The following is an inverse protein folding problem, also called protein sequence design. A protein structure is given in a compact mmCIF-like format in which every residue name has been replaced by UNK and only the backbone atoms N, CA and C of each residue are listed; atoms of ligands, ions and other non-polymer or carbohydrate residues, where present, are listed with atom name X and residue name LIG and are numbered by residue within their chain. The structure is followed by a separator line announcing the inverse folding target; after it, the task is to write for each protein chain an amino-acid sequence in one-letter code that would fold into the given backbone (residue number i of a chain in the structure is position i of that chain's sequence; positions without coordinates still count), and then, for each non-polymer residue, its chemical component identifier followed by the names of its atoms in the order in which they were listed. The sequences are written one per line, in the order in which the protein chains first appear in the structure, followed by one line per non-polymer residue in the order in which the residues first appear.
data_IF_838894036692
#
_entry.id   IF_838894036692
#
_cell.length_a   1.000
_cell.length_b   1.000
_cell.length_c   1.000
_cell.angle_alpha   90.00
_cell.angle_beta   90.00
_cell.angle_gamma   90.00
#
_symmetry.space_group_name_H-M   'P 1'
#
loop_
_entity.id
_entity.type
_entity.pdbx_description
1 polymer ?
#
# COMPACT_ATOMS: atom_id res chain seq x y z
N UNK A 1 -11.20 -10.14 14.90
CA UNK A 1 -9.87 -10.45 14.57
C UNK A 1 -9.17 -10.17 13.49
N UNK A 2 -7.66 -9.28 14.14
CA UNK A 2 -6.92 -8.56 13.21
C UNK A 2 -6.35 -9.39 12.08
N UNK A 3 -6.55 -8.42 10.82
CA UNK A 3 -6.29 -9.39 9.14
C UNK A 3 -4.83 -9.84 9.25
N UNK A 4 -4.79 -11.37 8.64
CA UNK A 4 -3.52 -11.98 8.91
C UNK A 4 -2.96 -11.73 7.85
N UNK A 5 -3.29 -10.83 7.25
CA UNK A 5 -2.42 -9.97 5.95
C UNK A 5 -1.48 -8.81 6.79
N UNK A 6 -1.88 -8.32 7.82
CA UNK A 6 -1.08 -7.30 8.48
C UNK A 6 0.52 -7.80 8.93
N UNK A 7 0.16 -9.35 8.97
CA UNK A 7 1.75 -9.72 9.41
C UNK A 7 2.43 -10.94 8.11
N UNK A 8 1.73 -10.73 7.07
CA UNK A 8 2.30 -11.93 6.14
C UNK A 8 2.69 -10.84 5.12
N UNK A 9 3.91 -11.23 4.90
CA UNK A 9 5.00 -10.32 4.01
C UNK A 9 4.64 -10.78 2.64
N UNK A 10 4.20 -11.99 2.11
CA UNK A 10 3.76 -12.57 0.99
C UNK A 10 2.37 -11.85 0.44
N UNK A 11 1.65 -11.70 1.35
CA UNK A 11 0.25 -11.29 1.25
C UNK A 11 0.08 -9.94 1.21
N UNK A 12 1.12 -8.81 1.33
CA UNK A 12 0.97 -7.92 1.67
C UNK A 12 2.00 -7.19 0.30
N UNK A 13 2.79 -7.77 -0.38
CA UNK A 13 3.85 -7.87 -1.41
C UNK A 13 2.55 -7.91 -2.53
N UNK A 14 1.98 -9.15 -2.62
CA UNK A 14 0.98 -9.18 -3.62
C UNK A 14 -0.31 -8.61 -3.99
N UNK A 15 -0.86 -8.31 -2.74
CA UNK A 15 -1.47 -6.84 -2.17
C UNK A 15 -0.92 -5.35 -3.53
N UNK A 16 -0.07 -4.85 -3.16
CA UNK A 16 1.07 -4.25 -3.53
C UNK A 16 0.59 -4.08 -4.88
N UNK A 17 1.63 -5.29 -5.17
CA UNK A 17 1.53 -5.33 -6.73
C UNK A 17 -0.35 -5.09 -7.41
N UNK A 18 -1.24 -6.23 -6.63
CA UNK A 18 -2.41 -5.75 -7.09
C UNK A 18 -2.86 -4.60 -7.42
N UNK A 19 -2.63 -3.78 -6.42
CA UNK A 19 -3.08 -2.37 -6.28
C UNK A 19 -2.82 -1.71 -7.65
N UNK A 20 -1.10 -1.47 -7.47
CA UNK A 20 -0.35 -1.12 -8.87
C UNK A 20 -1.11 -1.40 -10.14
N UNK A 21 -1.47 -2.26 -10.19
CA UNK A 21 -1.71 -3.03 -11.41
C UNK A 21 -3.47 -2.33 -11.83
N UNK A 22 -4.31 -2.43 -10.85
CA UNK A 22 -5.53 -2.02 -11.01
C UNK A 22 -5.84 -0.16 -11.05
N UNK A 23 -4.63 0.27 -10.73
CA UNK A 23 -4.46 1.48 -11.19
C UNK A 23 -4.03 1.92 -12.84
N UNK A 24 -3.32 0.74 -13.06
CA UNK A 24 -2.66 1.04 -14.05
C UNK A 24 -1.20 1.27 -14.25
N UNK A 25 -0.64 1.17 -13.12
CA UNK A 25 0.79 1.81 -12.53
C UNK A 25 2.02 0.35 -13.30
N UNK A 26 2.67 1.05 -13.54
CA UNK A 26 4.38 0.40 -14.28
C UNK A 26 5.34 0.11 -13.07
N UNK A 27 5.41 -1.68 -12.56
CA UNK A 27 6.13 -1.95 -11.33
C UNK A 27 8.04 -1.64 -11.57
N UNK A 28 9.07 -1.54 -11.12
CA UNK A 28 10.49 -1.49 -11.94
C UNK A 28 10.78 -2.75 -11.02
N UNK A 29 10.25 -2.89 -10.28
CA UNK A 29 11.08 -4.18 -9.26
C UNK A 29 9.98 -5.10 -8.51
N UNK A 30 10.65 -6.10 -8.17
CA UNK A 30 9.77 -6.52 -6.95
C UNK A 30 9.72 -6.03 -5.84
N UNK A 31 8.46 -5.95 -5.15
CA UNK A 31 8.27 -5.15 -3.62
C UNK A 31 9.01 -5.67 -2.61
N UNK A 32 10.01 -4.50 -1.78
CA UNK A 32 10.86 -4.91 -0.88
C UNK A 32 10.22 -4.58 0.64
N UNK A 33 10.65 -5.95 0.98
CA UNK A 33 9.32 -6.19 2.53
C UNK A 33 10.60 -6.40 3.82
N UNK A 34 9.83 -5.44 5.01
CA UNK A 34 10.99 -5.52 5.85
C UNK A 34 10.17 -6.10 6.96
N UNK A 35 10.43 -7.00 8.08
CA UNK A 35 9.47 -7.34 9.14
C UNK A 35 10.20 -5.85 10.15
N UNK A 36 8.91 -5.88 10.73
CA UNK A 36 9.32 -4.53 11.89
C UNK A 36 9.18 -5.30 13.12
N UNK A 37 9.75 -4.65 14.46
CA UNK A 37 9.45 -4.53 15.87
C UNK A 37 7.58 -5.14 15.74
N UNK A 38 7.14 -5.93 16.92
CA UNK A 38 5.53 -6.42 17.14
C UNK A 38 5.03 -6.67 15.49
N UNK A 39 5.96 -7.35 15.31
CA UNK A 39 5.05 -7.90 13.71
C UNK A 39 4.53 -7.21 12.73
N UNK A 40 4.74 -5.84 12.98
CA UNK A 40 4.60 -4.60 11.70
C UNK A 40 5.79 -5.56 10.30
N UNK A 41 4.90 -4.75 8.99
CA UNK A 41 5.76 -4.55 8.39
C UNK A 41 5.94 -3.41 7.76
N UNK A 42 7.06 -3.52 7.30
CA UNK A 42 7.32 -1.91 5.85
C UNK A 42 7.34 -2.90 4.64
N UNK A 43 6.83 -2.02 3.57
CA UNK A 43 6.75 -2.61 2.06
C UNK A 43 7.14 -1.30 1.43
N UNK A 44 8.20 -1.20 0.66
CA UNK A 44 7.96 -0.45 -1.05
C UNK A 44 8.15 -1.12 -1.47
N UNK A 45 7.44 -0.64 -2.91
CA UNK A 45 7.19 -1.03 -4.56
C UNK A 45 7.75 -0.03 -5.07
N UNK A 46 8.78 0.00 -6.36
CA UNK A 46 8.77 1.38 -6.93
C UNK A 46 8.06 1.10 -8.09
N UNK A 47 7.63 2.11 -8.27
CA UNK A 47 6.85 2.71 -9.77
C UNK A 47 7.82 3.31 -10.88
N UNK A 48 7.55 3.10 -12.01
CA UNK A 48 8.51 3.72 -13.19
C UNK A 48 8.11 5.53 -13.01
N UNK A 49 7.41 5.99 -12.33
CA UNK A 49 7.73 7.36 -11.54
C UNK A 49 6.45 7.43 -10.43
N UNK A 50 7.30 6.88 -9.43
CA UNK A 50 7.09 7.26 -8.01
C UNK A 50 6.85 5.92 -7.24
N UNK A 51 6.12 5.66 -6.23
CA UNK A 51 6.19 4.15 -5.52
C UNK A 51 5.00 4.12 -4.54
N UNK A 52 4.62 2.90 -4.15
CA UNK A 52 3.74 2.51 -3.12
C UNK A 52 4.71 2.09 -1.80
N UNK A 53 3.98 2.74 -0.88
CA UNK A 53 4.66 2.40 1.02
C UNK A 53 4.33 2.53 1.48
N UNK A 54 3.88 1.17 2.24
CA UNK A 54 2.88 0.80 3.21
C UNK A 54 3.46 0.16 4.31
N UNK A 55 2.87 0.64 5.37
CA UNK A 55 2.82 0.57 6.64
C UNK A 55 2.38 -0.29 7.64
N UNK A 56 2.28 -1.72 8.27
CA UNK A 56 1.44 -2.31 9.01
C UNK A 56 1.58 -1.77 10.85
N UNK A 57 0.41 -1.99 11.27
CA UNK A 57 0.85 -1.56 12.71
C UNK A 57 -0.40 -2.95 12.93
N UNK A 58 -0.44 -3.93 13.52
CA UNK A 58 -1.07 -5.00 13.69
C UNK A 58 -1.34 -5.24 14.89
N UNK A 59 -1.38 -4.02 15.66
CA UNK A 59 -1.45 -4.09 16.95
C UNK A 59 -3.02 -3.28 17.27
N UNK A 60 -2.77 -2.19 16.26
CA UNK A 60 -4.25 -0.87 16.00
C UNK A 60 -4.91 -1.46 14.84
N UNK A 61 -4.86 -2.59 14.15
CA UNK A 61 -5.66 -3.19 12.80
C UNK A 61 -5.23 -1.98 12.07
N UNK A 62 -4.22 -1.27 11.69
CA UNK A 62 -3.93 -0.29 10.68
C UNK A 62 -3.15 -0.46 9.71
N UNK A 63 -3.25 0.32 8.62
CA UNK A 63 -2.43 0.39 7.77
C UNK A 63 -2.40 1.69 7.50
N UNK A 64 -0.95 2.10 7.15
CA UNK A 64 -0.52 3.19 6.41
C UNK A 64 -0.15 2.85 5.36
N UNK A 65 -1.04 3.79 4.22
CA UNK A 65 -0.58 3.94 2.64
C UNK A 65 -0.21 5.62 2.53
N UNK A 66 1.27 5.12 1.05
CA UNK A 66 1.77 6.28 0.74
C UNK A 66 1.49 5.99 -0.73
N UNK A 67 1.20 7.01 -1.50
CA UNK A 67 1.44 7.05 -2.86
C UNK A 67 2.33 8.11 -3.63
N UNK A 68 2.85 7.93 -4.25
CA UNK A 68 3.79 8.73 -4.77
C UNK A 68 3.16 8.20 -6.92
N UNK A 69 2.69 9.21 -7.33
CA UNK A 69 2.13 9.04 -8.64
C UNK A 69 2.55 9.93 -9.54
N UNK A 70 2.82 9.58 -10.93
CA UNK A 70 2.76 10.74 -12.03
C UNK A 70 1.45 11.56 -12.30
N UNK A 71 1.75 13.07 -12.44
CA UNK A 71 0.43 14.00 -12.74
C UNK A 71 -0.56 12.83 -13.63
N UNK A 72 -1.55 13.30 -13.26
CA UNK A 72 -2.42 12.38 -14.43
C UNK A 72 -3.23 10.66 -14.25
N UNK A 73 -2.20 10.29 -13.45
CA UNK A 73 -2.73 9.14 -12.97
C UNK A 73 -3.45 9.16 -11.65
N UNK A 74 -4.83 8.06 -11.27
CA UNK A 74 -5.93 7.93 -10.29
C UNK A 74 -4.88 7.20 -9.45
N UNK A 75 -4.61 7.29 -8.18
CA UNK A 75 -4.43 6.43 -7.18
C UNK A 75 -5.38 5.77 -6.51
N UNK A 76 -6.62 6.34 -6.76
CA UNK A 76 -7.51 5.85 -5.82
C UNK A 76 -7.75 4.54 -6.07
N UNK A 77 -7.91 4.36 -7.52
CA UNK A 77 -7.99 2.59 -7.49
C UNK A 77 -6.70 1.60 -6.83
N UNK A 78 -5.96 2.45 -6.77
CA UNK A 78 -4.96 1.15 -5.84
C UNK A 78 -5.34 1.12 -4.19
N UNK A 79 -5.72 2.29 -3.53
CA UNK A 79 -6.56 2.88 -2.11
C UNK A 79 -7.23 1.99 -2.47
N UNK A 80 -8.41 2.29 -3.37
CA UNK A 80 -9.82 1.18 -3.15
C UNK A 80 -9.62 -0.48 -2.93
N UNK A 81 -7.98 -1.14 -3.70
CA UNK A 81 -8.32 -2.54 -3.72
C UNK A 81 -7.57 -2.95 -2.01
N UNK A 82 -6.49 -1.69 -1.40
CA UNK A 82 -6.42 -1.45 -0.07
C UNK A 82 -7.60 -2.12 0.97
N UNK A 83 -8.76 -0.71 0.42
CA UNK A 83 -9.83 -0.44 1.11
C UNK A 83 -10.99 -2.21 1.68
N UNK A 84 -11.36 -2.63 0.37
CA UNK A 84 -11.54 -4.01 -0.02
C UNK A 84 -10.92 -4.94 0.67
N UNK A 85 -9.63 -5.10 0.73
CA UNK A 85 -8.77 -6.13 1.43
C UNK A 85 -9.06 -6.72 2.59
N UNK A 86 -8.81 -5.08 3.31
CA UNK A 86 -8.76 -5.31 4.70
C UNK A 86 -10.35 -4.42 5.25
N UNK A 87 -11.67 -4.46 4.00
CA UNK A 87 -12.60 -4.42 4.47
C UNK A 87 -13.26 -3.36 5.51
N UNK A 88 -12.56 -2.20 4.71
CA UNK A 88 -12.66 -0.86 5.57
C UNK A 88 -13.57 -0.23 4.73
N UNK A 89 -14.32 0.70 6.18
CA UNK A 89 -15.30 1.22 5.76
C UNK A 89 -15.16 3.20 5.78
N UNK A 90 -13.85 3.24 6.43
CA UNK A 90 -13.50 4.48 6.84
C UNK A 90 -12.19 4.59 6.41
N UNK A 91 -11.75 5.31 5.77
CA UNK A 91 -10.53 5.58 4.70
C UNK A 91 -10.08 6.59 5.79
N UNK A 92 -9.04 6.87 6.46
CA UNK A 92 -8.71 8.52 7.04
C UNK A 92 -8.05 9.38 5.95
N UNK A 93 -8.05 10.67 5.57
CA UNK A 93 -7.29 11.29 4.57
C UNK A 93 -6.42 11.54 4.78
N UNK A 94 -5.16 11.47 4.17
CA UNK A 94 -4.04 11.57 4.01
C UNK A 94 -4.01 12.79 2.80
N UNK A 95 -3.22 14.00 3.46
CA UNK A 95 -3.18 15.26 2.88
C UNK A 95 -2.56 15.06 1.27
N UNK A 96 -3.43 14.70 -0.17
CA UNK A 96 -2.44 15.01 -1.16
C UNK A 96 -1.52 16.27 -1.11
N UNK A 97 -0.51 16.05 -2.18
CA UNK A 97 0.43 17.01 -2.26
C UNK A 97 1.11 16.43 -3.75
N UNK A 98 0.61 18.18 -4.39
CA UNK A 98 1.25 17.89 -5.60
C UNK A 98 3.13 17.95 -5.30
N UNK A 99 3.65 17.85 -6.20
CA UNK A 99 5.34 17.93 -6.41
C UNK A 99 5.77 18.97 -7.24
N UNK A 100 4.85 19.26 -8.35
CA UNK A 100 5.61 19.81 -9.66
C UNK A 100 5.35 18.73 -10.73
#
# INVERSE_FOLDING_TARGET
MASPVLRDSAALAGLALSAAGAAGLSTLESPIVRALPRDGLALILFLDLGHIAVHTIPERETVVLNLLVAAGRDPQKAVDVFARKFGVSETRPARAFDRG
#
